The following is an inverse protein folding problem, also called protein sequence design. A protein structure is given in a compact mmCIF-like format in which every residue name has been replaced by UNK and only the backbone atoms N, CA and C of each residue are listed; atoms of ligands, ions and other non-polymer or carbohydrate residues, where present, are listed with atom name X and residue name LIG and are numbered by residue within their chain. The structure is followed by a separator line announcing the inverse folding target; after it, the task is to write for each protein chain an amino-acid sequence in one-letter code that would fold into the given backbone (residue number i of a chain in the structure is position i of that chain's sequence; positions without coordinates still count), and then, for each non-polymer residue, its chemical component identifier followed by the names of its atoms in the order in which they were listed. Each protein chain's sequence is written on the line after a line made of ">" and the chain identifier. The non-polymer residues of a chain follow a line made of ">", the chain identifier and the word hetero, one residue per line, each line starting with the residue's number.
data_IF_420626901137
#
_entry.id   IF_420626901137
#
_cell.length_a   1.000
_cell.length_b   1.000
_cell.length_c   1.000
_cell.angle_alpha   90.00
_cell.angle_beta   90.00
_cell.angle_gamma   90.00
#
_symmetry.space_group_name_H-M   'P 1'
#
loop_
_entity.id
_entity.type
_entity.pdbx_description
1 polymer ?
#
# COMPACT_ATOMS: atom_id res chain seq x y z
N UNK A 1 -0.37 6.14 26.42
CA UNK A 1 -0.08 6.28 24.97
C UNK A 1 -1.32 6.73 24.12
N UNK A 2 -2.44 6.45 24.28
CA UNK A 2 -3.69 6.79 23.69
C UNK A 2 -3.72 8.25 23.40
N UNK A 3 -2.83 9.58 24.14
CA UNK A 3 -2.98 10.42 24.14
C UNK A 3 -2.18 11.28 22.90
N UNK A 4 -1.14 10.47 22.51
CA UNK A 4 -0.05 10.49 21.71
C UNK A 4 -0.45 10.15 20.09
N UNK A 5 -1.54 9.88 20.16
CA UNK A 5 -2.08 8.42 19.03
C UNK A 5 -2.93 9.76 18.44
N UNK A 6 -4.08 10.51 19.77
CA UNK A 6 -5.01 11.87 18.99
C UNK A 6 -4.45 12.62 18.91
N UNK A 7 -3.16 13.08 19.42
CA UNK A 7 -2.23 14.15 18.81
C UNK A 7 -2.16 14.22 17.47
N UNK A 8 -0.92 12.77 17.08
CA UNK A 8 -0.85 12.46 15.86
C UNK A 8 -1.92 12.54 14.87
N UNK A 9 -3.28 12.50 14.74
CA UNK A 9 -4.55 12.51 14.54
C UNK A 9 -4.86 13.67 13.85
N UNK A 10 -4.62 14.47 14.98
CA UNK A 10 -5.12 16.23 14.85
C UNK A 10 -3.74 16.58 13.80
N UNK A 11 -2.07 16.21 13.89
CA UNK A 11 -1.62 16.82 13.01
C UNK A 11 -1.65 16.47 11.71
N UNK A 12 -2.18 15.31 11.36
CA UNK A 12 -2.78 14.90 9.90
C UNK A 12 -4.11 15.98 9.73
N UNK A 13 -4.75 16.05 10.29
CA UNK A 13 -5.96 17.04 10.30
C UNK A 13 -5.62 18.44 9.66
N UNK A 14 -4.53 19.00 11.24
CA UNK A 14 -3.78 19.92 10.54
C UNK A 14 -3.05 20.23 9.10
N UNK A 15 -1.82 19.10 9.02
CA UNK A 15 -1.44 19.07 7.57
C UNK A 15 -2.19 19.01 6.19
N UNK A 16 -3.25 18.28 6.48
CA UNK A 16 -4.20 18.52 5.43
C UNK A 16 -4.78 19.73 5.53
N UNK A 17 -5.45 20.68 6.06
CA UNK A 17 -5.62 22.25 5.95
C UNK A 17 -4.63 23.01 5.63
N UNK A 18 -3.31 23.04 5.88
CA UNK A 18 -2.55 23.41 5.23
C UNK A 18 -2.10 22.99 3.69
N UNK A 19 -1.76 21.70 3.59
CA UNK A 19 -1.71 21.57 1.95
C UNK A 19 -2.84 21.98 1.18
N UNK A 20 -4.45 21.91 1.51
CA UNK A 20 -5.59 22.55 0.59
C UNK A 20 -5.39 23.74 0.09
N UNK A 21 -4.39 24.66 1.50
CA UNK A 21 -4.48 26.02 1.17
C UNK A 21 -3.15 25.94 -0.63
N UNK A 22 -2.37 25.51 -1.35
CA UNK A 22 -1.74 25.35 -2.17
C UNK A 22 -0.53 26.66 -1.92
N UNK A 23 -0.38 26.73 -0.87
CA UNK A 23 0.71 28.20 -0.45
C UNK A 23 1.83 27.32 0.24
N UNK A 24 2.64 26.43 -0.45
CA UNK A 24 3.76 25.59 -0.13
C UNK A 24 5.14 25.81 -0.57
N UNK A 25 6.34 24.81 -0.40
CA UNK A 25 7.16 25.31 -1.17
C UNK A 25 8.14 23.74 -1.18
N UNK A 26 9.00 23.58 -1.93
CA UNK A 26 10.25 22.30 -2.01
C UNK A 26 10.04 21.62 -0.97
N UNK A 27 10.55 22.78 0.02
CA UNK A 27 11.33 22.22 1.75
C UNK A 27 9.84 21.61 2.44
N UNK A 28 9.20 22.34 2.18
CA UNK A 28 7.63 21.81 2.71
C UNK A 28 6.91 20.28 2.40
N UNK A 29 7.16 19.88 1.20
CA UNK A 29 6.87 18.58 0.91
C UNK A 29 7.86 17.59 1.31
N UNK A 30 9.15 18.01 1.85
CA UNK A 30 10.06 16.94 2.64
C UNK A 30 9.50 17.35 4.01
N UNK A 31 9.18 18.19 4.19
CA UNK A 31 9.18 17.86 5.76
C UNK A 31 7.92 17.59 6.12
N UNK A 32 6.67 17.88 5.03
CA UNK A 32 5.40 17.08 5.17
C UNK A 32 5.73 15.51 5.43
N UNK A 33 6.37 15.14 4.22
CA UNK A 33 7.16 14.09 3.91
C UNK A 33 7.76 13.23 5.84
N UNK A 34 8.47 14.02 6.30
CA UNK A 34 9.03 13.87 7.39
C UNK A 34 8.06 13.71 8.26
N UNK A 35 7.22 14.62 8.31
CA UNK A 35 5.81 14.53 9.27
C UNK A 35 5.24 12.98 9.15
N UNK A 36 4.89 12.66 8.08
CA UNK A 36 3.96 11.64 7.77
C UNK A 36 4.43 10.25 8.71
N UNK A 37 5.77 10.47 8.44
CA UNK A 37 6.60 9.45 8.98
C UNK A 37 6.58 9.44 10.13
N UNK A 38 6.45 10.49 10.72
CA UNK A 38 6.54 10.69 12.34
C UNK A 38 5.77 10.37 13.01
N UNK A 39 4.30 10.41 12.17
CA UNK A 39 3.56 10.01 12.21
C UNK A 39 3.17 8.46 12.32
N UNK A 40 3.22 7.78 11.54
CA UNK A 40 3.24 6.65 10.97
C UNK A 40 3.82 5.64 12.32
N UNK A 41 5.31 5.97 12.64
CA UNK A 41 5.79 5.73 13.72
C UNK A 41 5.35 5.58 15.04
N UNK A 42 4.76 6.91 15.50
CA UNK A 42 3.92 6.88 16.58
C UNK A 42 3.31 6.03 16.88
N UNK A 43 1.99 5.84 15.05
CA UNK A 43 0.90 4.88 16.15
C UNK A 43 1.93 3.68 15.82
N UNK A 44 2.47 3.44 15.42
CA UNK A 44 3.12 2.00 15.47
C UNK A 44 3.88 1.51 16.95
N UNK A 45 4.59 2.47 17.18
CA UNK A 45 4.90 2.50 18.33
C UNK A 45 3.75 3.04 19.90
N UNK A 46 2.96 4.01 19.87
CA UNK A 46 1.74 3.72 20.57
C UNK A 46 0.62 2.49 20.45
N UNK A 47 0.85 1.59 19.73
CA UNK A 47 -0.07 0.56 18.76
C UNK A 47 -1.52 0.98 19.06
N UNK A 48 -1.57 2.16 18.32
CA UNK A 48 -2.74 3.20 18.22
C UNK A 48 -3.28 3.24 16.53
N UNK A 49 -4.58 2.62 16.66
CA UNK A 49 -5.63 2.98 15.09
C UNK A 49 -6.16 4.07 14.88
N UNK A 50 -5.41 4.48 14.12
CA UNK A 50 -6.32 6.29 14.16
C UNK A 50 -7.64 5.79 13.37
N UNK A 51 -8.81 6.32 13.78
CA UNK A 51 -10.06 5.92 13.14
C UNK A 51 -10.15 6.44 11.32
N UNK A 52 -11.38 5.70 11.33
CA UNK A 52 -11.20 5.67 9.50
C UNK A 52 -11.34 7.15 8.73
N UNK A 53 -11.68 8.18 9.61
CA UNK A 53 -11.97 9.42 9.00
C UNK A 53 -10.49 9.96 8.83
N UNK A 54 -9.32 9.53 9.66
CA UNK A 54 -8.38 10.49 9.93
C UNK A 54 -7.43 9.49 8.78
N UNK A 55 -7.53 8.01 8.65
CA UNK A 55 -7.36 7.22 7.90
C UNK A 55 -7.38 7.75 6.55
N UNK A 56 -8.36 8.15 6.60
CA UNK A 56 -9.14 8.82 4.57
C UNK A 56 -8.23 10.27 4.68
N UNK A 57 -7.96 11.05 5.74
CA UNK A 57 -7.39 12.15 5.59
C UNK A 57 -5.65 11.76 5.46
N UNK A 58 -5.30 11.32 5.83
CA UNK A 58 -4.05 10.64 5.97
C UNK A 58 -3.49 10.57 3.68
N UNK A 59 -4.83 9.53 3.63
CA UNK A 59 -4.65 9.31 1.77
C UNK A 59 -4.51 10.47 1.10
N UNK A 60 -5.63 11.80 1.53
CA UNK A 60 -5.85 13.34 1.04
C UNK A 60 -4.44 14.00 0.98
N UNK A 61 -3.68 14.17 2.28
CA UNK A 61 -2.61 14.46 2.10
C UNK A 61 -1.87 13.97 1.70
N UNK A 62 -1.46 12.38 1.05
CA UNK A 62 -0.45 12.05 0.33
C UNK A 62 -0.98 12.02 -1.31
N UNK A 63 -2.53 12.53 -1.11
CA UNK A 63 -2.98 12.51 -2.53
C UNK A 63 -2.15 14.60 -2.80
N UNK A 64 -2.69 15.56 -2.04
CA UNK A 64 -2.43 16.81 -2.49
C UNK A 64 -0.77 16.48 -2.41
N UNK A 65 0.09 16.53 -2.07
CA UNK A 65 1.53 15.94 -2.23
C UNK A 65 1.79 15.45 -3.78
N UNK A 66 1.26 14.90 -3.63
CA UNK A 66 1.41 13.94 -5.28
C UNK A 66 0.46 14.55 -6.00
N UNK A 67 -0.41 16.10 -6.20
CA UNK A 67 -0.95 16.31 -6.74
C UNK A 67 0.04 17.07 -7.97
N UNK A 68 0.22 17.19 -9.78
CA UNK A 68 0.93 17.77 -10.73
C UNK A 68 1.50 18.98 -10.47
N UNK A 69 0.24 20.00 -9.69
CA UNK A 69 0.85 21.40 -9.63
C UNK A 69 2.54 21.52 -8.43
N UNK A 70 2.55 20.23 -8.05
CA UNK A 70 3.88 20.40 -6.82
C UNK A 70 4.72 19.53 -8.11
N UNK A 71 4.94 19.26 -9.26
CA UNK A 71 5.87 18.61 -10.05
C UNK A 71 6.99 19.56 -10.31
N UNK A 72 7.49 20.63 -9.86
CA UNK A 72 8.15 21.68 -10.38
C UNK A 72 9.27 21.38 -8.89
N UNK A 73 8.07 22.06 -7.69
CA UNK A 73 8.62 21.40 -6.42
C UNK A 73 9.56 20.49 -5.48
N UNK A 74 8.71 18.99 -6.52
CA UNK A 74 9.21 18.05 -6.26
C UNK A 74 10.23 17.68 -7.03
N UNK A 75 10.96 18.50 -8.05
CA UNK A 75 12.10 18.29 -8.80
C UNK A 75 12.65 19.09 -8.19
N UNK A 76 12.98 19.96 -7.49
CA UNK A 76 13.69 21.09 -6.77
C UNK A 76 14.11 20.17 -5.43
N UNK A 77 13.18 19.32 -4.59
CA UNK A 77 12.75 18.65 -3.46
C UNK A 77 13.66 17.15 -3.90
N UNK A 78 14.14 16.91 -4.83
CA UNK A 78 14.77 15.77 -5.35
C UNK A 78 16.24 16.56 -5.35
N UNK A 79 16.52 17.49 -4.99
CA UNK A 79 17.75 17.70 -5.73
C UNK A 79 18.72 17.40 -4.63
N UNK A 80 17.54 17.28 -2.88
CA UNK A 80 18.12 17.20 -1.82
C UNK A 80 17.90 16.03 -1.32
N UNK A 81 16.84 15.41 -1.50
CA UNK A 81 16.49 14.37 -0.79
C UNK A 81 15.55 13.46 -1.92
N UNK A 82 15.49 12.41 -1.56
CA UNK A 82 14.50 11.77 -2.59
C UNK A 82 12.92 11.45 -1.69
N UNK A 83 12.17 12.57 -1.41
CA UNK A 83 11.33 12.46 -1.02
C UNK A 83 9.76 12.01 -1.05
N UNK A 84 10.03 11.45 -2.32
CA UNK A 84 8.83 11.37 -3.27
C UNK A 84 8.90 9.11 -2.78
N UNK A 85 9.92 8.66 -3.01
CA UNK A 85 10.32 7.65 -2.84
C UNK A 85 10.48 7.25 -1.45
N UNK A 86 10.07 8.40 -0.31
CA UNK A 86 10.55 8.11 1.07
C UNK A 86 8.86 8.18 1.39
N UNK A 87 7.99 8.63 0.68
CA UNK A 87 6.75 9.14 1.12
C UNK A 87 6.23 7.72 0.36
N UNK A 88 6.81 6.94 -0.61
CA UNK A 88 6.32 5.26 -1.04
C UNK A 88 6.55 4.39 0.18
N UNK A 89 7.54 4.86 0.93
CA UNK A 89 7.70 3.57 2.22
C UNK A 89 6.89 4.15 3.12
N UNK A 90 6.52 5.07 3.88
CA UNK A 90 5.92 5.89 4.71
C UNK A 90 4.29 5.27 4.87
N UNK A 91 3.32 5.93 2.56
CA UNK A 91 2.41 4.93 2.86
C UNK A 91 2.36 3.16 2.58
N UNK A 92 3.30 2.35 2.45
CA UNK A 92 3.49 1.41 2.68
C UNK A 92 3.34 0.66 3.99
N UNK A 93 3.80 1.23 5.09
CA UNK A 93 4.31 1.17 6.49
C UNK A 93 2.74 1.64 6.99
N UNK A 94 1.97 2.69 6.55
CA UNK A 94 0.79 3.28 7.21
C UNK A 94 -0.15 2.06 6.49
N UNK A 95 -0.36 1.49 5.40
CA UNK A 95 -1.01 0.55 5.14
C UNK A 95 -1.01 -0.80 5.64
N UNK A 96 0.24 -0.83 6.31
CA UNK A 96 0.27 -2.53 7.33
C UNK A 96 -0.50 -1.98 8.38
N UNK A 97 0.00 -0.95 8.82
CA UNK A 97 -0.75 -0.63 10.33
C UNK A 97 -2.29 -0.65 10.20
N UNK A 98 -3.08 0.11 9.22
CA UNK A 98 -4.17 -0.02 9.12
C UNK A 98 -4.52 -1.69 8.62
N UNK A 99 -3.87 -2.28 8.34
CA UNK A 99 -4.34 -3.86 7.63
C UNK A 99 -4.47 -4.51 9.07
N UNK A 100 -3.39 -4.51 9.62
CA UNK A 100 -3.59 -5.12 11.31
C UNK A 100 -4.59 -5.35 12.02
N UNK A 101 -5.50 -4.05 12.05
CA UNK A 101 -6.10 -3.78 12.58
C UNK A 101 -7.45 -3.91 12.05
N UNK A 102 -7.55 -4.46 10.68
CA UNK A 102 -9.00 -4.80 10.02
C UNK A 102 -9.33 -6.55 10.68
N UNK A 103 -11.07 -6.79 10.31
CA UNK A 103 -10.95 -8.30 10.27
C UNK A 103 -11.02 -8.96 9.43
N UNK A 104 -10.52 -9.71 9.35
CA UNK A 104 -10.54 -11.37 8.41
C UNK A 104 -11.64 -11.07 7.26
N UNK A 105 -11.15 -11.20 6.03
CA UNK A 105 -11.79 -11.15 5.15
C UNK A 105 -12.22 -9.67 4.85
N UNK A 106 -11.94 -8.28 5.35
CA UNK A 106 -11.97 -6.88 5.19
C UNK A 106 -11.54 -6.77 4.27
N UNK A 107 -11.84 -5.37 3.33
CA UNK A 107 -11.39 -5.13 2.21
C UNK A 107 -11.90 -3.47 2.58
N UNK A 108 -10.27 -2.55 2.74
CA UNK A 108 -11.17 -1.05 2.65
C UNK A 108 -10.07 -0.68 1.41
N UNK A 109 -11.09 0.21 1.11
CA UNK A 109 -10.56 0.87 -0.66
C UNK A 109 -11.26 2.40 -0.27
N UNK A 110 -9.37 3.34 -0.51
CA UNK A 110 -9.42 4.43 -0.76
C UNK A 110 -9.46 5.21 -1.98
N UNK A 111 -10.20 5.68 -2.74
CA UNK A 111 -9.95 6.76 -3.53
C UNK A 111 -9.46 8.07 -3.70
N UNK A 112 -8.77 8.54 -4.04
CA UNK A 112 -8.38 10.13 -4.00
C UNK A 112 -8.22 10.55 -5.71
N UNK A 113 -7.62 11.85 -5.64
CA UNK A 113 -7.74 12.62 -6.90
C UNK A 113 -6.32 11.92 -7.40
N UNK A 114 -5.52 11.74 -6.90
CA UNK A 114 -3.81 10.85 -7.11
C UNK A 114 -3.50 9.62 -7.10
N UNK A 115 -3.76 8.93 -5.92
CA UNK A 115 -3.97 7.77 -5.87
C UNK A 115 -5.57 6.84 -5.32
N UNK A 116 -5.19 5.52 -5.84
CA UNK A 116 -6.46 4.50 -5.26
C UNK A 116 -5.70 3.31 -4.48
N UNK A 117 -6.39 2.89 -3.09
CA UNK A 117 -5.51 2.49 -2.45
C UNK A 117 -6.64 1.02 -2.02
N UNK A 118 -5.97 -0.48 -2.03
CA UNK A 118 -6.76 -1.21 -1.26
C UNK A 118 -6.16 -1.82 -0.22
N UNK A 119 -6.48 -2.48 0.76
CA UNK A 119 -5.70 -2.99 2.25
C UNK A 119 -6.82 -3.61 2.23
N UNK A 120 -6.32 -4.92 2.17
CA UNK A 120 -7.26 -6.69 2.43
C UNK A 120 -6.05 -7.41 3.64
N UNK A 121 -7.57 -7.77 4.34
CA UNK A 121 -6.45 -9.06 5.58
C UNK A 121 -7.00 -10.46 4.86
N UNK A 122 -6.36 -11.00 5.07
CA UNK A 122 -6.93 -12.63 4.24
C UNK A 122 -6.13 -13.07 5.57
N UNK A 123 -6.85 -14.26 6.10
CA UNK A 123 -5.90 -15.47 6.80
C UNK A 123 -5.16 -16.25 5.91
N UNK A 124 -3.95 -16.71 6.55
CA UNK A 124 -2.82 -17.69 5.40
C UNK A 124 -3.67 -18.76 5.41
N UNK A 125 -4.45 -19.54 6.12
CA UNK A 125 -4.95 -20.71 5.30
C UNK A 125 -6.08 -20.26 4.61
N UNK A 126 -6.73 -19.34 4.26
CA UNK A 126 -7.69 -19.28 3.46
C UNK A 126 -7.91 -17.93 3.06
N UNK A 127 -6.71 -17.95 2.12
CA UNK A 127 -6.99 -16.83 0.88
C UNK A 127 -8.23 -17.01 0.32
N UNK A 128 -8.95 -16.01 0.35
CA UNK A 128 -10.26 -16.17 -0.09
C UNK A 128 -10.51 -16.15 -2.08
N UNK A 129 -9.59 -15.59 -2.24
CA UNK A 129 -9.99 -15.25 -3.79
C UNK A 129 -8.51 -14.55 -4.63
N UNK A 130 -8.35 -14.82 -5.77
CA UNK A 130 -6.75 -13.85 -6.93
C UNK A 130 -7.23 -12.65 -6.66
N UNK A 131 -6.17 -12.08 -6.25
CA UNK A 131 -6.53 -10.24 -6.23
C UNK A 131 -6.25 -9.79 -7.50
N UNK A 132 -7.39 -9.02 -7.85
CA UNK A 132 -7.21 -8.34 -8.92
C UNK A 132 -7.42 -6.84 -8.93
N UNK A 133 -6.58 -5.98 -9.37
CA UNK A 133 -6.93 -4.60 -8.93
C UNK A 133 -5.84 -3.45 -10.24
N UNK A 134 -6.77 -2.57 -10.39
CA UNK A 134 -7.55 -1.26 -9.44
C UNK A 134 -9.03 -2.72 -9.66
N UNK A 135 -10.25 -2.92 -8.76
CA UNK A 135 -11.61 -2.83 -8.73
C UNK A 135 -12.07 -2.24 -10.26
N UNK A 136 -12.84 -3.26 -11.10
CA UNK A 136 -13.77 -2.35 -11.75
C UNK A 136 -15.10 -2.20 -11.36
N UNK A 137 -16.00 -1.22 -11.96
CA UNK A 137 -17.12 -1.43 -11.95
C UNK A 137 -18.26 -0.75 -10.20
N UNK A 138 -17.10 -0.34 -9.10
CA UNK A 138 -17.65 0.39 -8.11
C UNK A 138 -17.95 1.74 -8.45
N UNK A 139 -19.75 1.57 -8.19
CA UNK A 139 -20.39 3.14 -8.12
C UNK A 139 -19.30 3.67 -6.80
N UNK A 140 -19.38 5.56 -7.17
CA UNK A 140 -18.63 6.26 -6.72
C UNK A 140 -17.51 6.43 -6.69
N UNK A 141 -16.78 5.12 -7.75
CA UNK A 141 -15.70 5.61 -8.40
C UNK A 141 -14.96 6.96 -8.55
N UNK A 142 -13.63 7.34 -8.38
CA UNK A 142 -13.25 8.18 -9.45
C UNK A 142 -12.93 8.13 -10.99
N UNK A 143 -13.42 8.77 -11.77
CA UNK A 143 -13.13 8.83 -13.45
C UNK A 143 -11.81 8.27 -13.54
N UNK A 144 -10.84 9.05 -13.16
CA UNK A 144 -9.49 8.72 -13.52
C UNK A 144 -8.94 7.20 -13.22
N UNK A 145 -9.69 6.81 -12.17
CA UNK A 145 -9.42 5.45 -11.60
C UNK A 145 -10.58 4.13 -12.16
N UNK A 146 -11.53 5.01 -12.27
CA UNK A 146 -12.70 3.85 -13.29
C UNK A 146 -12.15 3.52 -14.65
N UNK A 147 -11.58 4.66 -15.40
CA UNK A 147 -10.98 4.05 -16.44
C UNK A 147 -9.62 3.64 -16.63
N UNK A 148 -9.05 3.65 -15.85
CA UNK A 148 -7.40 3.11 -15.83
C UNK A 148 -7.88 1.44 -16.68
N UNK A 149 -6.91 1.95 -17.57
CA UNK A 149 -6.63 0.43 -18.28
C UNK A 149 -5.55 -0.33 -17.45
N UNK A 150 -4.88 -0.26 -16.52
CA UNK A 150 -3.52 -0.65 -15.89
C UNK A 150 -4.36 -1.81 -14.83
N UNK A 151 -3.59 -2.96 -15.07
CA UNK A 151 -3.63 -4.11 -14.07
C UNK A 151 -2.58 -4.78 -13.48
N UNK A 152 -3.17 -5.47 -11.92
CA UNK A 152 -2.68 -6.35 -11.48
C UNK A 152 -2.96 -7.69 -11.03
N UNK A 153 -2.74 -8.25 -11.46
CA UNK A 153 -3.29 -10.31 -10.79
C UNK A 153 -2.61 -10.88 -10.41
N UNK A 154 -2.88 -11.15 -8.95
CA UNK A 154 -1.61 -11.96 -8.18
C UNK A 154 -2.50 -13.32 -7.76
N UNK A 155 -2.27 -14.81 -8.89
CA UNK A 155 -3.10 -15.79 -8.40
C UNK A 155 -2.89 -15.71 -6.66
N UNK A 156 -4.09 -16.56 -5.92
CA UNK A 156 -4.18 -16.92 -4.51
C UNK A 156 -3.00 -18.17 -4.20
N UNK A 157 -2.50 -18.73 -4.80
CA UNK A 157 -1.25 -19.45 -4.88
C UNK A 157 -0.08 -19.59 -4.61
N UNK A 158 0.03 -17.93 -5.00
CA UNK A 158 0.93 -17.12 -4.34
C UNK A 158 1.47 -17.39 -2.59
N UNK A 159 0.02 -17.08 -2.14
CA UNK A 159 -0.12 -17.01 -0.82
C UNK A 159 -0.14 -18.71 0.40
N UNK A 160 -0.45 -19.66 -0.66
CA UNK A 160 -0.75 -21.41 -0.12
C UNK A 160 1.10 -21.65 0.15
N UNK A 161 1.77 -21.67 -0.52
CA UNK A 161 3.32 -21.91 0.28
C UNK A 161 3.77 -21.99 1.59
N UNK A 162 2.79 -21.38 2.41
CA UNK A 162 3.79 -21.30 3.85
C UNK A 162 3.16 -22.29 4.69
N UNK A 163 1.95 -22.43 4.26
CA UNK A 163 1.49 -23.71 5.14
C UNK A 163 2.55 -24.70 5.07
N UNK A 164 2.38 -25.26 3.97
CA UNK A 164 3.71 -26.22 3.47
C UNK A 164 4.62 -26.76 4.00
N UNK A 165 5.58 -24.98 4.35
CA UNK A 165 6.95 -25.18 4.39
C UNK A 165 6.81 -25.20 6.11
N UNK A 166 5.81 -24.30 6.77
CA UNK A 166 5.63 -24.13 7.84
C UNK A 166 5.67 -25.96 8.62
N UNK A 167 4.61 -26.32 8.25
CA UNK A 167 4.55 -27.76 8.65
C UNK A 167 5.58 -28.67 8.78
N UNK A 168 6.68 -28.69 7.18
CA UNK A 168 7.22 -29.40 7.24
C UNK A 168 9.00 -29.17 8.03
N UNK A 169 8.93 -27.87 8.49
CA UNK A 169 9.80 -27.18 9.66
C UNK A 169 9.42 -27.51 10.64
N UNK A 170 8.14 -27.83 11.28
CA UNK A 170 7.92 -28.07 12.64
C UNK A 170 7.19 -29.58 12.94
N UNK A 171 7.16 -30.10 12.09
CA UNK A 171 6.82 -31.33 12.00
C UNK A 171 8.28 -32.61 12.31
N UNK A 172 8.03 -33.25 13.68
CA UNK A 172 8.92 -34.43 13.81
C UNK A 172 9.29 -35.68 12.58
N UNK A 173 10.72 -36.02 12.63
CA UNK A 173 11.46 -36.50 11.13
C UNK A 173 9.99 -37.88 10.74
N UNK A 174 9.56 -38.20 11.85
CA UNK A 174 8.04 -39.55 11.52
C UNK A 174 7.20 -39.56 10.43
N UNK A 175 6.99 -37.90 10.09
CA UNK A 175 5.65 -37.87 9.42
C UNK A 175 6.01 -37.27 8.02
N UNK A 176 6.63 -38.14 7.35
CA UNK A 176 7.39 -37.72 5.44
C UNK A 176 6.09 -38.31 5.02
N UNK A 177 5.38 -39.12 5.34
CA UNK A 177 4.25 -39.27 4.17
C UNK A 177 2.43 -38.98 4.78
N UNK A 178 2.51 -37.48 4.56
CA UNK A 178 1.35 -37.16 4.67
C UNK A 178 0.75 -37.41 3.18
N UNK A 179 -0.63 -38.36 2.99
CA UNK A 179 -1.33 -37.81 2.32
C UNK A 179 -2.02 -36.54 2.45
N UNK A 180 -2.35 -35.97 1.60
CA UNK A 180 -3.58 -34.76 1.29
C UNK A 180 -4.26 -34.71 2.01
N UNK A 181 -4.89 -35.84 2.70
CA UNK A 181 -6.59 -35.94 3.21
C UNK A 181 -5.92 -35.52 5.42
N UNK A 182 -5.03 -35.11 5.56
CA UNK A 182 -4.98 -34.18 7.08
C UNK A 182 -5.20 -32.61 6.61
N UNK A 183 -5.88 -31.99 6.51
CA UNK A 183 -5.90 -30.83 7.01
C UNK A 183 -7.03 -31.24 8.27
N UNK A 184 -6.30 -31.47 9.28
CA UNK A 184 -7.46 -31.19 10.58
C UNK A 184 -6.31 -29.60 11.08
N UNK A 185 -7.70 -28.92 11.51
CA UNK A 185 -7.54 -27.78 11.85
C UNK A 185 -6.09 -28.21 13.45
N UNK A 186 -5.29 -27.30 13.64
CA UNK A 186 -4.45 -27.08 14.54
C UNK A 186 -5.63 -26.42 15.24
N UNK A 187 -6.39 -26.75 16.44
CA UNK A 187 -6.90 -26.62 17.73
C UNK A 187 -5.96 -25.64 18.48
N UNK A 188 -5.61 -24.28 18.97
CA UNK A 188 -4.99 -23.62 19.33
C UNK A 188 -3.24 -23.32 18.81
N UNK A 189 -3.24 -22.82 17.53
CA UNK A 189 -1.94 -22.28 16.79
C UNK A 189 -2.74 -20.75 16.64
N UNK A 190 -2.10 -19.45 16.70
CA UNK A 190 -2.16 -17.97 16.83
C UNK A 190 -2.37 -18.13 14.69
N UNK A 191 -4.08 -17.86 14.64
CA UNK A 191 -3.96 -17.50 12.74
C UNK A 191 -3.41 -16.87 12.33
N UNK A 192 -2.20 -17.32 11.69
CA UNK A 192 -1.83 -16.11 11.04
C UNK A 192 -1.96 -15.47 9.42
N UNK A 193 -2.18 -13.88 9.66
CA UNK A 193 -2.79 -13.21 8.66
C UNK A 193 -2.26 -12.61 7.34
N UNK A 194 -2.57 -12.83 6.54
CA UNK A 194 -1.50 -11.32 5.34
C UNK A 194 -2.55 -10.23 5.15
N UNK A 195 -1.65 -9.27 5.63
CA UNK A 195 -2.29 -7.73 4.91
C UNK A 195 -1.47 -7.38 3.56
N UNK A 196 -2.37 -7.55 2.81
CA UNK A 196 -2.05 -6.78 1.21
C UNK A 196 -2.68 -5.30 1.02
N UNK A 197 -1.89 -4.88 0.29
CA UNK A 197 -2.14 -3.56 0.00
C UNK A 197 -1.43 -3.30 -1.56
N UNK A 198 -2.91 -2.89 -2.21
CA UNK A 198 -2.21 -2.55 -3.41
C UNK A 198 -2.32 -1.32 -3.53
N UNK A 199 -2.02 -0.43 -4.80
CA UNK A 199 -2.09 1.36 -4.59
C UNK A 199 -1.32 1.47 -6.53
N UNK A 200 -2.41 2.27 -6.51
CA UNK A 200 -2.13 2.92 -8.26
C UNK A 200 -2.26 4.21 -7.90
N UNK A 201 -1.20 5.19 -8.47
CA UNK A 201 -0.83 6.25 -8.36
C UNK A 201 -0.85 6.52 -9.74
N UNK A 202 -1.70 7.81 -9.56
CA UNK A 202 -1.62 8.67 -11.51
C UNK A 202 -1.17 9.71 -11.80
N UNK A 203 -0.04 10.29 -10.59
CA UNK A 203 0.73 11.22 -10.61
C UNK A 203 2.24 10.90 -10.87
N UNK A 204 2.25 10.00 -9.64
CA UNK A 204 4.05 9.37 -9.53
C UNK A 204 5.02 9.17 -10.14
N UNK A 205 4.64 8.54 -11.34
CA UNK A 205 5.42 8.21 -12.58
C UNK A 205 5.90 9.68 -12.96
N UNK A 206 5.40 10.08 -13.12
CA UNK A 206 6.16 11.94 -13.48
C UNK A 206 6.84 12.63 -12.52
N UNK A 207 6.43 12.57 -11.03
CA UNK A 207 7.32 12.69 -9.92
C UNK A 207 8.44 12.35 -9.49
N UNK A 208 8.08 11.36 -9.77
CA UNK A 208 9.59 10.45 -9.54
C UNK A 208 10.72 10.55 -10.51
N UNK A 209 12.02 10.67 -10.22
CA UNK A 209 13.26 11.22 -11.07
C UNK A 209 13.10 9.82 -11.93
N UNK A 210 13.63 10.38 -13.39
CA UNK A 210 14.47 9.11 -13.94
C UNK A 210 15.26 8.41 -13.74
N UNK A 211 14.84 6.98 -13.73
CA UNK A 211 16.07 5.87 -13.44
C UNK A 211 17.51 6.26 -14.14
N UNK A 212 17.05 6.47 -15.36
CA UNK A 212 18.50 6.38 -16.07
C UNK A 212 18.52 7.51 -16.78
N UNK A 213 18.95 8.53 -17.48
CA UNK A 213 18.76 9.22 -18.51
C UNK A 213 18.97 9.14 -20.24
N UNK A 214 18.56 9.38 -20.97
CA UNK A 214 17.14 9.97 -21.20
C UNK A 214 16.12 8.89 -21.44
N UNK A 215 15.89 7.38 -20.28
CA UNK A 215 14.76 7.10 -19.99
C UNK A 215 13.53 7.89 -19.58
N UNK A 216 12.56 7.69 -19.44
CA UNK A 216 11.38 7.84 -18.54
C UNK A 216 10.13 7.44 -18.32
N UNK A 217 9.59 7.54 -17.26
CA UNK A 217 8.43 6.75 -16.75
C UNK A 217 7.16 6.69 -17.81
N UNK A 218 7.01 5.87 -18.53
CA UNK A 218 5.94 6.08 -19.66
C UNK A 218 4.77 5.51 -19.10
N UNK A 219 4.30 5.11 -17.35
CA UNK A 219 3.42 4.78 -17.22
C UNK A 219 2.58 5.44 -15.84
N UNK A 220 1.88 5.03 -15.81
CA UNK A 220 1.09 5.02 -13.91
C UNK A 220 1.97 4.05 -13.20
N UNK A 221 2.10 4.60 -11.98
CA UNK A 221 3.36 3.12 -10.91
C UNK A 221 2.07 2.92 -10.33
N UNK A 222 1.95 1.27 -10.30
CA UNK A 222 1.23 0.56 -9.64
C UNK A 222 2.12 -0.50 -8.17
N UNK A 223 1.87 -0.08 -7.14
CA UNK A 223 2.33 -0.76 -5.92
C UNK A 223 1.48 -2.17 -5.69
N UNK A 224 2.70 -3.19 -5.55
CA UNK A 224 1.63 -4.28 -3.97
C UNK A 224 2.55 -4.72 -3.16
N UNK A 225 2.35 -4.66 -1.93
CA UNK A 225 2.95 -4.97 -0.78
C UNK A 225 2.19 -6.19 -0.05
N UNK A 226 2.80 -6.85 0.21
CA UNK A 226 2.31 -8.12 1.34
C UNK A 226 3.09 -8.59 2.83
N UNK A 227 2.83 -8.43 3.52
CA UNK A 227 3.18 -8.83 5.28
C UNK A 227 1.98 -9.50 5.79
N UNK A 228 3.03 -10.98 6.37
CA UNK A 228 4.15 -11.44 5.84
C UNK A 228 4.74 -11.85 4.32
N UNK A 229 6.29 -11.94 4.23
CA UNK A 229 6.27 -11.84 2.93
C UNK A 229 5.88 -13.16 2.50
N UNK A 230 5.20 -13.19 1.26
CA UNK A 230 4.99 -14.29 0.92
C UNK A 230 6.29 -15.41 0.31
N UNK A 231 6.52 -16.72 0.60
CA UNK A 231 7.43 -17.50 -0.13
C UNK A 231 6.83 -17.50 -1.70
N UNK A 232 7.27 -16.92 -2.58
CA UNK A 232 7.61 -17.37 -3.78
C UNK A 232 8.56 -18.01 -4.22
N UNK A 233 8.35 -18.91 -5.05
CA UNK A 233 8.84 -20.32 -5.96
C UNK A 233 9.12 -19.72 -7.38
N UNK A 234 8.45 -18.84 -7.74
CA UNK A 234 8.11 -18.40 -8.86
C UNK A 234 7.67 -17.24 -8.89
N UNK A 235 8.26 -16.22 -9.91
CA UNK A 235 6.96 -14.83 -10.11
C UNK A 235 5.98 -14.96 -10.90
N UNK A 236 4.82 -14.89 -10.07
CA UNK A 236 3.37 -15.19 -10.60
C UNK A 236 2.39 -13.61 -10.62
N UNK A 237 2.82 -12.43 -10.30
CA UNK A 237 2.50 -11.16 -10.52
C UNK A 237 2.49 -11.08 -11.87
N UNK A 238 1.42 -10.64 -12.61
CA UNK A 238 1.27 -10.45 -14.11
C UNK A 238 0.73 -8.75 -13.66
N UNK A 239 1.51 -7.94 -14.40
CA UNK A 239 1.07 -6.28 -14.30
C UNK A 239 0.90 -6.01 -15.90
N UNK A 240 -0.23 -5.67 -16.03
CA UNK A 240 -0.38 -5.10 -17.46
C UNK A 240 -0.66 -3.23 -17.44
N UNK A 241 0.32 -2.08 -17.74
CA UNK A 241 0.41 -0.78 -17.61
C UNK A 241 0.01 -0.06 -19.04
N UNK A 242 -0.78 0.87 -19.12
CA UNK A 242 -1.04 1.46 -20.44
C UNK A 242 0.08 3.00 -20.72
N UNK A 243 0.84 3.17 -21.45
CA UNK A 243 1.43 4.39 -21.85
C UNK A 243 1.00 5.62 -21.77
N UNK A 244 1.49 6.47 -20.87
CA UNK A 244 0.86 7.64 -21.08
C UNK A 244 0.69 8.61 -22.39
N UNK A 245 2.06 8.11 -22.95
CA UNK A 245 2.35 9.26 -24.05
C UNK A 245 2.72 7.63 -25.23
N UNK A 246 1.51 7.93 -26.36
CA UNK A 246 1.63 6.86 -27.54
C UNK A 246 2.61 7.48 -28.31
N UNK A 247 4.19 6.95 -28.25
CA UNK A 247 4.88 7.23 -29.72
C UNK A 247 3.79 6.41 -30.79
N UNK A 248 3.30 7.02 -31.54
CA UNK A 248 3.18 6.97 -32.58
C UNK A 248 4.01 7.24 -33.94
#
# INVERSE_FOLDING_TARGET
>A
MTLAGEGMSQIVRSLLELLQRRSYYSGDLLFSTEILRNVTDTFKRATYIPAPDDVQKFFQVVSHMLDLENLEKWEDAHQVAPGAALLMRILEDFIHLIGEAQKPFQSFLVVTNNLMVTIQREPVSAVSSDINFPMKGRRGMKDWARTSEDKLYIPKKVFTIYIYIYIKKTAPPLLTSVNSSFLTEPESETTMYYVIGAILYRTLGLILPAPIPPAVINSKILTVTVRPEPQLSEPMVELELSPLINVS
#
